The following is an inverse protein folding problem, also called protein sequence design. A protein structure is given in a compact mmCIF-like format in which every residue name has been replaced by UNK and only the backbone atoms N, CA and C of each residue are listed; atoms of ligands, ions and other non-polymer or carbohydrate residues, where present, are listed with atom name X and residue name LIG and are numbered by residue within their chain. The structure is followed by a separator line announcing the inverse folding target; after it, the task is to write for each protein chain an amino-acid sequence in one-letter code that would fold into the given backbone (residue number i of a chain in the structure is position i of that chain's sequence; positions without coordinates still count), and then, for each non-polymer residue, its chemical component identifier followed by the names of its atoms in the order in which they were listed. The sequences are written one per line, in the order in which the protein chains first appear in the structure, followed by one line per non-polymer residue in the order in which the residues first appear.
data_IF_609132869842
#
_entry.id   IF_609132869842
#
_cell.length_a   1.000
_cell.length_b   1.000
_cell.length_c   1.000
_cell.angle_alpha   90.00
_cell.angle_beta   90.00
_cell.angle_gamma   90.00
#
_symmetry.space_group_name_H-M   'P 1'
#
loop_
_entity.id
_entity.type
_entity.pdbx_description
1 polymer ?
#
# COMPACT_ATOMS: atom_id res chain seq x y z
N UNK A 1 -3.74 3.83 17.69
CA UNK A 1 -4.08 5.62 17.23
C UNK A 1 -2.90 6.21 16.93
N UNK A 2 -2.18 6.80 15.95
CA UNK A 2 -0.84 7.99 15.81
C UNK A 2 -1.11 9.15 15.65
N UNK A 3 -0.67 10.31 15.63
CA UNK A 3 -0.56 11.90 15.39
C UNK A 3 0.00 11.68 13.47
N UNK A 4 -0.27 12.70 12.60
CA UNK A 4 0.01 12.10 11.86
C UNK A 4 1.84 12.75 11.19
N UNK A 5 1.91 13.18 11.99
CA UNK A 5 3.35 13.59 11.53
C UNK A 5 4.64 12.33 12.16
N UNK A 6 3.72 11.93 13.58
CA UNK A 6 4.65 10.67 14.02
C UNK A 6 4.62 9.26 12.73
N UNK A 7 3.24 9.10 11.88
CA UNK A 7 3.26 8.28 11.22
C UNK A 7 3.85 8.28 9.77
N UNK A 8 3.86 10.19 9.40
CA UNK A 8 4.64 10.17 8.39
C UNK A 8 6.10 10.32 8.50
N UNK A 9 6.74 10.90 9.47
CA UNK A 9 8.56 10.26 10.01
C UNK A 9 8.83 8.98 9.82
N UNK A 10 8.50 7.96 10.53
CA UNK A 10 8.21 6.36 10.28
C UNK A 10 7.64 5.84 9.49
N UNK A 11 7.12 6.31 8.53
CA UNK A 11 6.87 5.80 7.04
C UNK A 11 8.06 6.70 5.65
N UNK A 12 8.69 7.83 5.70
CA UNK A 12 9.55 8.29 5.40
C UNK A 12 10.58 7.19 5.36
N UNK A 13 11.14 7.15 6.49
CA UNK A 13 12.36 6.27 7.50
C UNK A 13 12.34 4.84 6.55
N UNK A 14 11.44 4.24 6.22
CA UNK A 14 11.60 3.30 5.15
C UNK A 14 11.33 3.23 3.44
N UNK A 15 10.75 4.14 3.73
CA UNK A 15 10.25 4.46 2.47
C UNK A 15 11.64 5.64 1.49
N UNK A 16 12.69 6.28 1.63
CA UNK A 16 13.40 6.69 1.26
C UNK A 16 14.72 6.01 1.98
N UNK A 17 14.48 4.73 2.94
CA UNK A 17 16.02 4.03 2.90
C UNK A 17 16.38 3.35 2.00
N UNK A 18 18.26 3.34 2.45
CA UNK A 18 18.70 3.19 0.66
C UNK A 18 18.63 1.42 0.26
N UNK A 19 18.10 0.65 1.15
CA UNK A 19 18.04 -1.03 0.73
C UNK A 19 16.70 -0.73 0.39
N UNK A 20 15.55 -0.11 0.52
CA UNK A 20 14.35 -0.23 0.39
C UNK A 20 13.44 0.58 -0.41
N UNK A 21 14.18 1.91 -1.21
CA UNK A 21 13.89 2.72 -1.75
C UNK A 21 13.94 2.41 -3.44
N UNK A 22 12.80 2.66 -3.72
CA UNK A 22 12.22 2.02 -5.63
C UNK A 22 11.81 0.54 -5.08
N UNK A 23 11.90 -0.31 -4.28
CA UNK A 23 11.64 -1.78 -3.93
C UNK A 23 10.44 -1.82 -2.95
N UNK A 24 10.00 -0.81 -2.07
CA UNK A 24 8.16 -0.61 -1.79
C UNK A 24 7.90 0.90 -1.85
N UNK A 25 6.48 1.02 -1.66
CA UNK A 25 5.72 2.10 -2.63
C UNK A 25 4.68 2.46 -0.97
N UNK A 26 4.94 3.71 -0.45
CA UNK A 26 3.97 3.96 0.45
C UNK A 26 2.59 3.90 -0.38
N UNK A 27 1.64 3.51 0.58
CA UNK A 27 0.29 3.11 -0.13
C UNK A 27 -0.94 3.87 0.73
N UNK A 28 -1.96 3.84 0.25
CA UNK A 28 -3.42 3.99 1.84
C UNK A 28 -3.46 5.85 1.67
N UNK A 29 -4.27 6.07 2.66
CA UNK A 29 -4.46 7.08 3.18
C UNK A 29 -3.24 8.20 3.39
N UNK A 30 -2.40 7.65 4.55
CA UNK A 30 -0.92 8.52 4.03
C UNK A 30 -0.38 8.83 3.08
N UNK A 31 -0.15 8.50 2.51
CA UNK A 31 0.08 9.13 1.13
C UNK A 31 0.23 10.47 0.49
N UNK A 32 -0.89 10.96 0.67
CA UNK A 32 -1.32 12.25 0.12
C UNK A 32 -1.12 13.57 1.21
N UNK A 33 -0.73 12.95 2.70
CA UNK A 33 -0.36 13.73 3.51
C UNK A 33 1.27 13.91 3.59
N UNK A 34 2.01 12.57 3.05
CA UNK A 34 3.27 12.75 2.91
C UNK A 34 3.42 13.73 1.51
N UNK A 35 3.27 13.79 0.62
CA UNK A 35 3.68 14.14 -0.66
C UNK A 35 3.35 15.44 -0.35
N UNK A 36 2.21 16.11 0.20
CA UNK A 36 2.16 17.24 0.13
C UNK A 36 2.66 17.96 1.83
N UNK A 37 3.07 17.22 2.17
CA UNK A 37 4.16 17.55 3.48
C UNK A 37 3.58 18.31 4.58
N UNK A 38 1.87 18.54 4.59
CA UNK A 38 1.29 18.48 5.46
C UNK A 38 0.49 18.08 6.51
N UNK A 39 -0.47 18.27 7.74
CA UNK A 39 -0.39 17.01 8.53
C UNK A 39 -1.91 16.64 8.13
N UNK A 40 -2.70 15.67 8.11
CA UNK A 40 -3.86 15.51 8.37
C UNK A 40 -4.37 15.84 9.74
N UNK A 41 -5.71 16.80 9.99
CA UNK A 41 -6.47 16.23 11.01
C UNK A 41 -6.68 15.11 11.98
N UNK A 42 -6.59 14.30 11.29
CA UNK A 42 -7.22 12.58 11.93
C UNK A 42 -6.01 11.77 12.35
N UNK A 43 -5.98 11.00 13.55
CA UNK A 43 -4.90 10.03 13.64
C UNK A 43 -5.18 8.96 12.59
N UNK A 44 -3.99 8.15 12.80
CA UNK A 44 -4.10 6.85 11.82
C UNK A 44 -3.96 5.60 12.44
N UNK A 45 -3.70 4.81 11.73
CA UNK A 45 -3.79 3.42 12.86
C UNK A 45 -2.85 2.21 12.11
N UNK A 46 -2.00 2.76 11.43
CA UNK A 46 -1.38 2.03 10.56
C UNK A 46 -0.59 2.79 9.46
N UNK A 47 0.55 1.98 9.24
CA UNK A 47 1.27 2.58 7.29
C UNK A 47 1.30 1.05 6.36
N UNK A 48 0.28 1.73 5.19
CA UNK A 48 0.79 1.10 4.24
C UNK A 48 2.22 1.00 3.48
N UNK A 49 2.56 -0.45 2.90
CA UNK A 49 3.23 -0.22 2.22
C UNK A 49 2.83 -1.23 0.93
N UNK A 50 3.06 -1.05 -0.60
CA UNK A 50 2.85 -2.38 -1.63
C UNK A 50 4.29 -2.61 -1.51
N UNK A 51 4.56 -4.00 -2.20
CA UNK A 51 5.54 -4.52 -2.55
C UNK A 51 5.63 -5.55 -4.15
N UNK A 52 6.38 -5.00 -4.82
CA UNK A 52 6.61 -5.95 -5.57
C UNK A 52 6.49 -7.80 -5.13
N UNK A 53 6.29 -8.78 -6.03
CA UNK A 53 6.35 -9.96 -5.26
C UNK A 53 7.71 -10.51 -5.05
N UNK A 54 8.23 -10.14 -6.13
CA UNK A 54 9.75 -10.63 -6.23
C UNK A 54 10.56 -9.92 -5.30
N UNK A 55 10.12 -8.50 -5.18
CA UNK A 55 11.33 -7.87 -3.58
C UNK A 55 10.41 -8.49 -1.94
N UNK A 56 9.69 -9.19 -1.69
CA UNK A 56 9.17 -9.57 -0.51
C UNK A 56 10.50 -10.05 0.35
N UNK A 57 10.97 -10.84 -0.42
CA UNK A 57 12.30 -11.68 0.49
C UNK A 57 13.46 -10.46 0.61
N UNK A 58 13.41 -9.33 -0.11
CA UNK A 58 14.64 -7.87 0.13
C UNK A 58 13.88 -7.14 1.64
N UNK A 59 12.68 -7.36 1.26
CA UNK A 59 12.09 -6.59 2.94
C UNK A 59 12.37 -7.68 3.84
N UNK A 60 11.96 -8.40 4.19
CA UNK A 60 12.16 -9.51 5.27
C UNK A 60 13.31 -9.80 5.58
N UNK A 61 14.38 -9.84 4.48
CA UNK A 61 15.87 -9.90 4.95
C UNK A 61 16.40 -8.53 5.51
N UNK A 62 15.63 -7.40 4.75
CA UNK A 62 16.06 -6.19 5.96
C UNK A 62 15.02 -6.19 6.95
N UNK A 63 14.10 -6.39 7.25
CA UNK A 63 13.53 -6.54 8.76
C UNK A 63 13.91 -7.15 9.50
N UNK A 64 14.38 -8.29 9.40
CA UNK A 64 15.20 -9.14 10.00
C UNK A 64 16.88 -8.92 10.94
N UNK A 65 17.24 -7.78 9.66
CA UNK A 65 18.75 -7.10 9.58
C UNK A 65 18.05 -6.09 11.16
N UNK A 66 17.33 -5.46 10.94
CA UNK A 66 16.76 -4.47 11.77
C UNK A 66 16.18 -5.05 13.08
N UNK A 67 16.05 -6.29 13.29
CA UNK A 67 15.80 -6.47 14.27
C UNK A 67 13.71 -6.75 14.58
N UNK A 68 13.14 -6.30 13.27
CA UNK A 68 11.97 -5.89 13.57
C UNK A 68 10.93 -6.90 12.93
N UNK A 69 11.46 -8.15 12.10
CA UNK A 69 10.65 -9.19 11.61
C UNK A 69 10.44 -10.02 12.86
N UNK A 70 8.94 -10.36 12.79
CA UNK A 70 8.07 -11.43 13.52
C UNK A 70 7.35 -12.43 12.89
N UNK A 71 7.57 -13.70 13.06
CA UNK A 71 7.26 -14.74 12.12
C UNK A 71 6.19 -14.66 12.20
N UNK A 72 5.05 -14.44 13.60
CA UNK A 72 3.84 -14.57 13.95
C UNK A 72 3.33 -13.95 13.34
N UNK A 73 3.41 -12.70 12.63
CA UNK A 73 2.78 -11.46 11.71
C UNK A 73 3.25 -11.45 9.87
N UNK A 74 4.14 -12.68 9.52
CA UNK A 74 4.71 -13.06 8.78
C UNK A 74 3.34 -13.82 7.53
N UNK A 75 2.26 -13.45 6.89
CA UNK A 75 1.40 -14.20 6.18
C UNK A 75 2.05 -14.77 4.57
N UNK A 76 3.25 -14.86 5.00
CA UNK A 76 4.23 -16.22 4.17
C UNK A 76 3.71 -16.96 4.04
N UNK A 77 2.74 -18.05 2.67
CA UNK A 77 2.60 -19.41 2.71
C UNK A 77 1.72 -19.90 3.39
N UNK A 78 0.38 -18.64 3.75
CA UNK A 78 -1.13 -19.26 4.08
C UNK A 78 -1.46 -20.31 3.11
N UNK A 79 -1.76 -21.67 3.02
CA UNK A 79 -2.23 -22.84 2.39
C UNK A 79 -3.37 -21.82 1.77
N UNK A 80 -3.69 -21.61 0.82
CA UNK A 80 -4.80 -21.58 -0.04
C UNK A 80 -4.23 -22.94 -1.62
N UNK A 81 -6.21 -23.35 -1.69
CA UNK A 81 -6.11 -24.76 -2.29
C UNK A 81 -4.35 -25.27 -1.99
N UNK A 82 -3.90 -25.98 -1.49
CA UNK A 82 -2.62 -26.31 -0.99
C UNK A 82 -1.45 -25.54 -1.65
N UNK A 83 -1.33 -24.42 -2.15
CA UNK A 83 -0.58 -23.86 -2.71
C UNK A 83 -0.10 -22.69 -1.45
N UNK A 84 1.00 -22.03 -1.67
CA UNK A 84 2.07 -21.74 -0.52
C UNK A 84 1.73 -19.98 -0.84
N UNK A 85 0.63 -19.16 -1.00
CA UNK A 85 0.32 -17.46 -1.50
C UNK A 85 1.13 -16.67 -0.17
N UNK A 86 1.95 -16.03 -0.46
CA UNK A 86 2.63 -14.97 -0.35
C UNK A 86 2.05 -13.71 -0.06
N UNK A 87 1.32 -13.26 1.06
CA UNK A 87 0.39 -12.36 1.20
C UNK A 87 1.50 -10.85 2.08
N UNK A 88 2.37 -11.12 2.23
CA UNK A 88 3.16 -10.26 2.73
C UNK A 88 3.34 -10.45 4.05
N UNK A 89 3.84 -9.38 5.12
CA UNK A 89 4.03 -9.28 6.35
C UNK A 89 3.76 -7.84 7.35
N UNK A 90 3.87 -8.48 8.48
CA UNK A 90 3.37 -6.73 9.29
C UNK A 90 4.73 -6.59 10.33
N UNK A 91 4.86 -5.47 10.59
CA UNK A 91 6.07 -5.12 12.03
C UNK A 91 5.41 -4.09 12.78
N UNK A 92 5.75 -3.79 13.68
CA UNK A 92 5.05 -3.14 14.86
C UNK A 92 6.24 -2.36 15.42
N UNK A 93 6.24 -0.45 15.17
CA UNK A 93 6.94 0.20 15.74
C UNK A 93 6.11 0.99 16.47
N UNK A 94 6.90 0.57 18.28
CA UNK A 94 6.39 1.31 18.87
C UNK A 94 4.89 1.06 19.02
N UNK A 95 4.21 0.03 18.62
CA UNK A 95 2.76 -0.68 18.29
C UNK A 95 2.13 -0.08 17.08
N UNK A 96 3.23 0.79 16.15
CA UNK A 96 2.17 1.27 15.24
C UNK A 96 2.45 0.11 13.96
N UNK A 97 1.77 -0.31 13.22
CA UNK A 97 1.45 -1.31 12.51
C UNK A 97 1.74 -0.67 11.34
N UNK A 98 2.97 -1.67 10.83
CA UNK A 98 3.54 -1.37 9.48
C UNK A 98 3.48 -2.41 8.68
N UNK A 99 2.63 -2.17 7.36
CA UNK A 99 2.47 -3.78 6.31
C UNK A 99 3.25 -3.47 5.48
N UNK A 100 3.66 -4.89 4.59
CA UNK A 100 4.26 -4.95 3.48
C UNK A 100 3.25 -5.93 2.54
N UNK A 101 3.10 -5.83 1.59
CA UNK A 101 1.73 -6.31 0.76
C UNK A 101 1.73 -6.22 -0.23
N UNK A 102 2.21 -7.55 -1.15
CA UNK A 102 2.30 -7.80 -2.35
C UNK A 102 1.76 -7.57 -3.62
N UNK A 103 2.56 -7.31 -4.61
CA UNK A 103 1.71 -6.91 -5.60
C UNK A 103 2.40 -7.37 -7.05
N UNK A 104 1.61 -8.04 -8.31
CA UNK A 104 2.43 -8.32 -9.52
C UNK A 104 1.83 -8.48 -10.45
N UNK A 105 2.49 -8.48 -11.57
CA UNK A 105 1.89 -8.44 -12.70
C UNK A 105 1.69 -9.77 -13.50
N UNK A 106 0.66 -10.31 -14.63
CA UNK A 106 0.64 -11.07 -14.94
C UNK A 106 -0.19 -11.50 -15.68
N UNK A 107 -0.41 -11.58 -17.36
CA UNK A 107 -1.08 -11.66 -18.00
C UNK A 107 -1.92 -10.14 -18.87
N UNK A 108 -0.61 -9.01 -18.59
CA UNK A 108 -1.86 -7.44 -18.66
C UNK A 108 -2.56 -6.96 -17.24
N UNK A 109 -2.16 -7.53 -16.64
CA UNK A 109 -3.07 -7.64 -15.31
C UNK A 109 -2.42 -7.10 -13.90
N UNK A 110 -2.98 -6.07 -12.82
CA UNK A 110 -2.68 -5.83 -12.18
C UNK A 110 -3.38 -6.84 -10.88
N UNK A 111 -2.18 -7.79 -10.13
CA UNK A 111 -2.75 -8.23 -8.76
C UNK A 111 -2.10 -7.77 -7.73
N UNK A 112 -3.42 -7.92 -7.00
CA UNK A 112 -2.57 -7.22 -5.42
C UNK A 112 -3.00 -8.27 -4.43
N UNK A 113 -2.31 -8.71 -3.16
CA UNK A 113 -2.49 -9.02 -2.45
C UNK A 113 -2.81 -7.96 -1.33
N UNK A 114 -4.84 -8.27 -0.87
CA UNK A 114 -5.11 -7.70 0.22
C UNK A 114 -6.12 -8.04 0.94
N UNK A 115 -5.92 -7.58 2.51
CA UNK A 115 -6.35 -8.12 3.72
C UNK A 115 -7.52 -7.30 4.03
N UNK A 116 -9.24 -7.80 3.10
CA UNK A 116 -9.53 -7.13 3.74
C UNK A 116 -10.62 -7.20 4.58
N UNK A 117 -10.25 -8.17 5.22
CA UNK A 117 -10.28 -8.00 7.38
C UNK A 117 -9.63 -8.27 8.11
N UNK A 118 -9.51 -7.49 9.14
CA UNK A 118 -8.13 -7.20 9.49
C UNK A 118 -8.12 -8.69 10.81
N UNK A 119 -8.81 -9.73 10.17
CA UNK A 119 -8.81 -11.02 10.91
C UNK A 119 -7.70 -12.53 10.35
N UNK A 120 -6.77 -12.34 10.60
CA UNK A 120 -5.65 -13.61 9.94
C UNK A 120 -6.42 -14.96 9.94
N UNK A 121 -7.01 -14.76 10.91
CA UNK A 121 -8.23 -16.01 11.46
C UNK A 121 -8.53 -17.04 10.49
N UNK A 122 -9.29 -16.43 9.66
CA UNK A 122 -10.34 -16.85 8.27
C UNK A 122 -9.44 -16.91 7.13
N UNK A 123 -9.61 -17.57 6.53
CA UNK A 123 -9.09 -18.00 5.10
C UNK A 123 -10.04 -16.91 3.99
N UNK A 124 -11.30 -16.91 4.49
CA UNK A 124 -11.86 -15.95 3.99
C UNK A 124 -11.57 -14.31 4.01
N UNK A 125 -10.74 -13.84 4.64
CA UNK A 125 -10.37 -12.70 4.41
C UNK A 125 -9.01 -12.48 3.67
N UNK A 126 -8.64 -13.21 3.02
CA UNK A 126 -7.37 -13.02 2.20
C UNK A 126 -7.55 -13.03 0.77
N UNK A 127 -7.48 -12.06 0.30
CA UNK A 127 -8.40 -12.08 -1.08
C UNK A 127 -7.37 -11.44 -2.35
N UNK A 128 -7.17 -12.42 -3.33
CA UNK A 128 -5.76 -11.35 -4.60
C UNK A 128 -7.31 -10.43 -5.45
N UNK A 129 -6.81 -9.22 -5.73
CA UNK A 129 -7.46 -8.80 -6.06
C UNK A 129 -6.54 -8.68 -7.40
N UNK A 130 -7.50 -8.93 -8.88
CA UNK A 130 -6.98 -8.53 -10.05
C UNK A 130 -7.77 -7.34 -10.90
N UNK A 131 -7.32 -6.65 -11.14
CA UNK A 131 -7.41 -5.51 -12.09
C UNK A 131 -7.28 -5.55 -13.21
N UNK A 132 -8.22 -5.85 -14.00
CA UNK A 132 -7.56 -6.16 -15.67
C UNK A 132 -7.11 -4.87 -16.25
N UNK A 133 -6.04 -5.10 -17.22
CA UNK A 133 -5.64 -3.95 -18.22
C UNK A 133 -4.61 -2.97 -17.11
N UNK A 134 -4.40 -3.05 -16.35
CA UNK A 134 -4.16 -2.11 -15.21
C UNK A 134 -2.34 -2.49 -15.34
N UNK A 135 -1.50 -1.66 -15.37
CA UNK A 135 -0.14 -1.86 -15.53
C UNK A 135 0.83 -1.58 -13.97
N UNK A 136 1.85 -2.15 -13.40
CA UNK A 136 2.83 -1.36 -12.83
C UNK A 136 3.29 -0.29 -12.65
N UNK A 137 3.43 0.55 -13.33
CA UNK A 137 3.27 2.25 -14.09
C UNK A 137 1.80 2.97 -14.01
N UNK A 138 0.64 2.50 -14.04
CA UNK A 138 -0.25 3.34 -13.68
C UNK A 138 -0.78 2.88 -12.06
N UNK A 139 -0.33 1.96 -11.59
CA UNK A 139 -0.11 1.90 -9.85
C UNK A 139 0.70 2.77 -9.27
N UNK A 140 1.57 2.39 -9.30
CA UNK A 140 3.02 3.60 -8.70
C UNK A 140 3.73 4.48 -9.43
N UNK A 141 4.03 4.93 -8.73
CA UNK A 141 4.81 6.23 -9.21
C UNK A 141 5.71 7.16 -8.49
N UNK A 142 6.78 8.23 -9.05
CA UNK A 142 7.59 8.71 -7.62
C UNK A 142 6.93 10.07 -7.84
N UNK A 143 6.49 9.95 -6.38
CA UNK A 143 6.74 11.96 -5.83
C UNK A 143 7.75 12.48 -5.59
N UNK A 144 8.10 13.82 -5.78
CA UNK A 144 9.09 15.16 -5.40
C UNK A 144 8.73 15.72 -4.12
N UNK A 145 9.18 15.25 -3.31
CA UNK A 145 9.15 15.99 -1.62
C UNK A 145 9.73 17.01 -1.87
N UNK A 146 9.31 17.91 -0.56
CA UNK A 146 9.61 20.13 -0.47
C UNK A 146 11.62 19.57 -0.61
N UNK A 147 11.97 18.78 0.06
CA UNK A 147 13.61 18.18 -0.33
C UNK A 147 14.28 18.41 -1.10
N UNK A 148 13.91 17.82 -2.55
CA UNK A 148 14.01 17.21 -3.59
C UNK A 148 14.02 15.54 -3.22
N UNK A 149 13.63 14.87 -2.31
CA UNK A 149 13.96 13.74 -2.47
C UNK A 149 12.46 13.06 -3.28
N UNK A 150 12.72 11.89 -3.60
CA UNK A 150 11.92 11.10 -4.51
C UNK A 150 11.59 10.08 -3.72
N UNK A 151 10.28 10.14 -3.17
CA UNK A 151 9.04 8.89 -2.36
C UNK A 151 7.92 8.22 -3.67
N UNK A 152 8.49 6.61 -3.40
CA UNK A 152 7.41 5.62 -3.96
C UNK A 152 6.81 5.75 -3.37
N UNK A 153 4.98 5.35 -4.57
CA UNK A 153 4.01 5.88 -3.47
C UNK A 153 2.95 4.91 -4.62
N UNK A 154 1.98 4.27 -4.11
CA UNK A 154 0.77 4.19 -5.03
C UNK A 154 0.37 5.41 -5.76
N UNK A 155 -0.03 5.16 -6.82
CA UNK A 155 -0.61 6.85 -7.52
C UNK A 155 -1.64 7.32 -6.72
N UNK A 156 -1.55 8.39 -6.62
CA UNK A 156 -2.74 8.90 -5.98
C UNK A 156 -4.29 8.87 -6.76
N UNK A 157 -4.21 8.18 -7.75
CA UNK A 157 -5.55 8.13 -8.92
C UNK A 157 -5.78 6.73 -8.42
N UNK A 158 -4.70 5.75 -7.60
CA UNK A 158 -5.62 4.46 -7.32
C UNK A 158 -6.14 4.54 -6.34
N UNK A 159 -5.37 5.02 -5.10
CA UNK A 159 -5.88 5.96 -3.43
C UNK A 159 -7.30 6.29 -4.15
N UNK A 160 -7.38 7.35 -4.70
CA UNK A 160 -8.72 7.95 -4.84
C UNK A 160 -9.70 6.91 -5.37
N UNK A 161 -9.30 5.96 -6.44
CA UNK A 161 -10.44 5.45 -7.00
C UNK A 161 -10.91 4.44 -5.71
N UNK A 162 -9.73 3.54 -5.23
CA UNK A 162 -10.11 2.80 -4.16
C UNK A 162 -11.19 3.31 -3.19
N UNK A 163 -10.58 4.54 -2.78
CA UNK A 163 -11.29 5.28 -1.26
C UNK A 163 -12.69 5.89 -1.47
N UNK A 164 -13.01 6.27 -2.81
CA UNK A 164 -13.70 6.76 -3.46
C UNK A 164 -15.16 5.79 -3.28
N UNK A 165 -15.01 4.39 -3.95
CA UNK A 165 -15.53 3.22 -4.37
C UNK A 165 -16.13 2.98 -2.32
N UNK A 166 -15.01 3.04 -1.74
CA UNK A 166 -16.12 2.28 -0.07
C UNK A 166 -17.05 3.73 0.53
N UNK A 167 -16.43 4.96 0.23
CA UNK A 167 -17.35 6.17 0.52
C UNK A 167 -17.27 6.56 2.32
N UNK A 168 -16.19 5.87 2.80
CA UNK A 168 -16.12 6.33 4.09
C UNK A 168 -16.02 7.76 4.68
N UNK A 169 -16.60 7.98 5.92
CA UNK A 169 -16.41 9.24 6.01
C UNK A 169 -15.36 9.86 6.54
N UNK A 170 -14.37 8.68 6.78
CA UNK A 170 -12.86 8.64 7.20
C UNK A 170 -11.60 9.15 6.39
N UNK A 171 -13.12 8.93 5.03
CA UNK A 171 -12.09 9.14 3.82
C UNK A 171 -11.66 10.55 3.27
N UNK A 172 -12.92 11.55 3.61
CA UNK A 172 -13.18 12.54 2.92
C UNK A 172 -12.23 13.67 2.71
N UNK A 173 -11.21 13.97 4.24
CA UNK A 173 -10.08 14.74 3.77
C UNK A 173 -9.07 13.69 3.36
N UNK A 174 -8.77 12.81 2.90
CA UNK A 174 -7.46 12.42 1.88
C UNK A 174 -8.27 12.34 0.38
N UNK A 175 -9.33 12.04 0.01
CA UNK A 175 -10.23 12.66 -0.95
C UNK A 175 -9.86 14.05 -1.13
N UNK A 176 -9.67 15.16 -0.59
CA UNK A 176 -10.09 16.46 -1.01
C UNK A 176 -8.49 16.66 -0.94
N UNK A 177 -7.57 16.05 -0.05
CA UNK A 177 -5.99 16.40 0.29
C UNK A 177 -5.56 16.16 -1.57
N UNK A 178 -6.09 15.05 -1.92
CA UNK A 178 -5.59 14.13 -3.20
C UNK A 178 -6.31 15.23 -4.82
N UNK A 179 -7.42 15.91 -4.46
CA UNK A 179 -7.61 16.67 -5.53
C UNK A 179 -7.01 18.18 -5.22
N UNK A 180 -6.22 18.58 -4.62
CA UNK A 180 -5.90 19.61 -4.41
C UNK A 180 -4.16 19.39 -4.15
N UNK A 181 -3.67 18.31 -4.93
CA UNK A 181 -2.59 17.87 -4.95
C UNK A 181 -2.62 18.31 -6.47
N UNK A 182 -3.89 17.70 -7.60
CA UNK A 182 -3.95 17.32 -8.42
C UNK A 182 -3.78 15.77 -8.51
N UNK A 183 -4.99 15.37 -10.08
CA UNK A 183 -5.01 14.48 -9.91
C UNK A 183 -4.71 14.29 -11.93
N UNK A 184 -4.83 13.12 -12.39
CA UNK A 184 -4.69 12.85 -13.95
C UNK A 184 -5.73 12.59 -14.34
N UNK A 185 -7.02 13.07 -14.79
CA UNK A 185 -8.34 12.48 -15.01
C UNK A 185 -8.31 11.38 -15.78
N UNK A 186 -7.26 11.25 -17.26
CA UNK A 186 -7.27 9.93 -17.98
C UNK A 186 -6.59 8.41 -17.67
N UNK A 187 -5.67 8.93 -16.42
CA UNK A 187 -5.33 7.92 -16.02
C UNK A 187 -6.81 7.38 -14.57
N UNK A 188 -7.01 8.23 -13.74
CA UNK A 188 -8.00 8.04 -12.87
C UNK A 188 -9.46 7.47 -13.62
N UNK A 189 -9.80 7.46 -14.87
CA UNK A 189 -10.80 7.01 -15.31
C UNK A 189 -10.36 5.40 -15.77
N UNK A 190 -9.02 5.26 -16.01
CA UNK A 190 -8.31 3.90 -16.24
C UNK A 190 -8.71 2.96 -15.68
N UNK A 191 -7.79 3.43 -14.34
CA UNK A 191 -8.33 3.01 -13.07
C UNK A 191 -9.38 2.49 -12.04
N UNK A 192 -10.57 3.61 -12.43
CA UNK A 192 -11.78 3.50 -12.32
C UNK A 192 -12.79 2.05 -13.18
N UNK A 193 -12.10 2.29 -14.73
CA UNK A 193 -12.60 1.27 -15.53
C UNK A 193 -11.94 0.04 -14.98
N UNK A 194 -10.79 -0.20 -14.70
CA UNK A 194 -10.72 -1.67 -14.06
C UNK A 194 -10.91 -2.08 -12.47
N UNK A 195 -11.45 -1.35 -11.97
CA UNK A 195 -11.60 -1.46 -10.84
C UNK A 195 -13.23 -1.97 -10.95
N UNK A 196 -13.65 -1.13 -11.90
CA UNK A 196 -15.49 -2.19 -12.41
C UNK A 196 -15.29 -2.84 -13.31
N UNK A 197 -14.58 -3.77 -13.40
CA UNK A 197 -14.11 -5.10 -13.81
C UNK A 197 -13.57 -6.35 -13.25
N UNK A 198 -12.84 -5.47 -11.89
CA UNK A 198 -12.09 -5.78 -10.77
C UNK A 198 -12.70 -7.94 -10.31
N UNK A 199 -11.68 -8.60 -10.25
CA UNK A 199 -12.35 -9.74 -10.13
C UNK A 199 -11.53 -10.38 -8.59
N UNK A 200 -12.26 -10.76 -8.03
CA UNK A 200 -11.81 -11.42 -6.42
C UNK A 200 -10.83 -12.74 -6.83
N UNK A 201 -9.99 -13.09 -6.10
CA UNK A 201 -9.28 -14.36 -6.76
C UNK A 201 -9.12 -14.87 -4.96
N UNK A 202 -10.04 -16.02 -4.65
CA UNK A 202 -10.04 -16.56 -3.30
C UNK A 202 -8.96 -17.95 -2.99
#
# INVERSE_FOLDING_TARGET
MFPCDLVKEKALAFGLHPKLKGKIFLAGGLAPWVISGENSNRLHSDIDFVVPLSEMETVRTFLKEQGLYDQTHDSLFLPCNQEKIDFGTEVFLDGLPVSFTPFFEENNNLYQRDFTTADFSTKDSLVTLCLPNLSPEDYITAYALSDGQKLYCTSLEFVYAKKSRKNRPKDQGDLQKMKQIGLNENLLKHIADSFSSAVLEI
#
